data_IF_424518493502
#
_entry.id   IF_424518493502
#
_cell.length_a   1.000
_cell.length_b   1.000
_cell.length_c   1.000
_cell.angle_alpha   90.00
_cell.angle_beta   90.00
_cell.angle_gamma   90.00
#
_symmetry.space_group_name_H-M   'P 1'
#
loop_
_entity.id
_entity.type
_entity.pdbx_description
1 polymer ?
#
# COMPACT_ATOMS: atom_id res chain seq x y z
N UNK A 1 -20.95 -24.05 2.91
CA UNK A 1 -19.84 -24.04 3.06
C UNK A 1 -19.28 -23.40 1.59
N UNK A 2 -18.45 -22.52 1.75
CA UNK A 2 -18.34 -22.14 0.48
C UNK A 2 -16.41 -22.73 0.03
N UNK A 3 -16.74 -23.44 -0.88
CA UNK A 3 -15.55 -24.14 -2.24
C UNK A 3 -14.93 -22.67 -2.21
N UNK A 4 -13.77 -22.82 -2.01
CA UNK A 4 -12.39 -22.20 -2.68
C UNK A 4 -12.81 -22.26 -4.72
N UNK A 5 -13.24 -21.76 -5.21
CA UNK A 5 -13.42 -22.02 -6.62
C UNK A 5 -11.66 -21.26 -7.05
N UNK A 6 -10.50 -22.05 -7.47
CA UNK A 6 -9.37 -22.01 -8.19
C UNK A 6 -9.62 -22.28 -9.48
N UNK A 7 -9.30 -20.99 -10.35
CA UNK A 7 -9.21 -21.32 -12.23
C UNK A 7 -8.55 -22.43 -12.36
N UNK A 8 -8.71 -23.25 -13.16
CA UNK A 8 -8.31 -24.03 -13.75
C UNK A 8 -6.75 -23.62 -14.24
N UNK A 9 -6.89 -22.37 -15.12
CA UNK A 9 -5.98 -22.14 -16.06
C UNK A 9 -5.23 -20.80 -15.48
N UNK A 10 -5.24 -20.41 -13.85
CA UNK A 10 -4.60 -19.57 -13.40
C UNK A 10 -3.06 -20.10 -12.68
N UNK A 11 -2.38 -19.06 -12.31
CA UNK A 11 -0.93 -19.48 -11.95
C UNK A 11 -1.78 -19.34 -10.30
N UNK A 12 -1.44 -20.80 -9.56
CA UNK A 12 -2.54 -20.48 -8.20
C UNK A 12 -1.45 -19.90 -6.98
N UNK A 13 0.08 -20.41 -7.21
CA UNK A 13 0.73 -19.75 -6.41
C UNK A 13 0.92 -18.21 -6.42
N UNK A 14 1.06 -17.29 -7.70
CA UNK A 14 0.62 -16.12 -7.27
C UNK A 14 -0.82 -15.60 -7.20
N UNK A 15 -1.57 -16.25 -7.53
CA UNK A 15 -2.94 -16.28 -7.35
C UNK A 15 -3.44 -15.88 -5.28
N UNK A 16 -3.00 -16.47 -5.38
CA UNK A 16 -2.90 -16.31 -3.71
C UNK A 16 -1.86 -15.91 -2.98
N UNK A 17 -0.58 -15.85 -2.90
CA UNK A 17 0.51 -14.84 -3.01
C UNK A 17 -0.14 -13.23 -3.26
N UNK A 18 -1.07 -12.89 -4.10
CA UNK A 18 -1.54 -11.26 -4.15
C UNK A 18 -2.16 -10.63 -3.05
N UNK A 19 -3.04 -11.46 -3.14
CA UNK A 19 -3.75 -10.98 -1.84
C UNK A 19 -3.02 -11.22 0.12
N UNK A 20 -2.26 -11.86 0.08
CA UNK A 20 -1.20 -12.37 0.86
C UNK A 20 -0.23 -10.51 1.16
N UNK A 21 0.36 -10.65 -0.27
CA UNK A 21 0.98 -9.04 -0.12
C UNK A 21 0.48 -8.21 0.25
N UNK A 22 -0.66 -7.46 -0.59
CA UNK A 22 -1.60 -6.71 -0.33
C UNK A 22 -2.23 -6.41 0.86
N UNK A 23 -2.48 -7.42 1.60
CA UNK A 23 -2.86 -7.59 3.01
C UNK A 23 -1.56 -7.02 4.37
N UNK A 24 -0.37 -7.52 3.82
CA UNK A 24 0.90 -7.97 4.37
C UNK A 24 0.68 -5.82 4.51
N UNK A 25 1.19 -5.46 3.18
CA UNK A 25 1.71 -4.19 3.28
C UNK A 25 0.66 -2.74 4.01
N UNK A 26 -0.50 -3.70 3.65
CA UNK A 26 -1.39 -3.04 4.52
C UNK A 26 -1.37 -2.51 5.86
N UNK A 27 -1.10 -3.81 6.64
CA UNK A 27 -0.91 -4.05 7.86
C UNK A 27 0.77 -3.26 8.23
N UNK A 28 1.75 -3.35 7.71
CA UNK A 28 2.96 -2.88 7.65
C UNK A 28 3.03 -1.28 8.24
N UNK A 29 2.30 -0.44 7.45
CA UNK A 29 1.97 1.03 7.27
C UNK A 29 1.41 1.23 8.92
N UNK A 30 0.80 0.58 9.39
CA UNK A 30 0.09 0.71 10.20
C UNK A 30 1.60 0.81 11.27
N UNK A 31 2.43 0.62 11.28
CA UNK A 31 3.50 0.53 12.54
C UNK A 31 4.41 1.98 12.86
N UNK A 32 3.87 2.65 11.84
CA UNK A 32 4.42 4.10 12.24
C UNK A 32 3.53 5.09 12.27
N UNK A 33 2.17 4.80 12.56
CA UNK A 33 1.04 5.57 12.80
C UNK A 33 0.73 5.77 14.40
N UNK A 34 1.23 7.06 15.00
CA UNK A 34 1.01 7.27 16.10
C UNK A 34 -0.60 7.58 16.59
N UNK A 35 -0.73 6.80 17.47
CA UNK A 35 -2.18 6.88 18.26
C UNK A 35 -2.82 7.53 19.64
N UNK A 36 -1.45 8.30 20.03
CA UNK A 36 -1.39 9.23 21.09
C UNK A 36 -0.18 9.41 21.65
N UNK A 37 -0.37 9.95 22.79
CA UNK A 37 0.71 10.44 23.50
C UNK A 37 1.94 9.27 23.96
N UNK A 38 2.70 8.95 23.68
CA UNK A 38 3.76 7.74 23.97
C UNK A 38 3.03 6.68 23.49
N UNK A 39 1.77 6.26 22.19
CA UNK A 39 1.42 4.95 21.92
C UNK A 39 1.57 5.16 20.24
N UNK A 40 3.14 4.82 20.13
CA UNK A 40 3.58 4.35 19.07
C UNK A 40 4.45 3.09 19.09
N UNK A 41 3.75 2.36 17.61
CA UNK A 41 4.83 1.17 17.75
C UNK A 41 6.10 0.88 17.79
N UNK A 42 6.99 1.83 16.60
CA UNK A 42 8.14 2.32 16.51
C UNK A 42 8.16 3.63 15.91
N UNK A 43 9.64 4.60 16.70
CA UNK A 43 9.91 5.99 16.18
C UNK A 43 10.46 5.58 14.95
N UNK A 44 10.67 6.41 14.17
CA UNK A 44 11.30 6.40 12.57
C UNK A 44 11.41 8.34 11.90
N UNK A 45 12.88 8.54 12.09
CA UNK A 45 12.82 9.74 11.78
C UNK A 45 12.26 10.03 10.18
N UNK A 46 12.52 8.74 9.43
CA UNK A 46 12.16 8.84 7.65
C UNK A 46 10.58 8.08 7.97
N UNK A 47 9.77 8.70 8.88
CA UNK A 47 8.08 7.92 8.58
C UNK A 47 7.59 7.99 8.14
N UNK A 48 7.58 9.47 7.40
CA UNK A 48 6.78 9.53 5.77
C UNK A 48 7.37 9.00 4.70
N UNK A 49 8.51 8.94 4.62
CA UNK A 49 9.22 8.07 3.47
C UNK A 49 8.53 7.02 3.72
N UNK A 50 9.08 6.32 4.38
CA UNK A 50 8.26 4.70 4.60
C UNK A 50 6.89 4.49 4.39
N UNK A 51 5.96 5.40 4.46
CA UNK A 51 4.54 5.01 4.32
C UNK A 51 4.56 5.24 2.77
N UNK A 52 5.44 6.36 2.57
CA UNK A 52 5.14 6.37 0.66
C UNK A 52 5.74 5.06 0.09
N UNK A 53 6.94 4.59 0.46
CA UNK A 53 7.63 3.55 0.23
C UNK A 53 6.61 2.35 0.24
N UNK A 54 5.77 1.85 1.16
CA UNK A 54 4.98 1.09 1.53
C UNK A 54 3.41 0.98 0.07
N UNK A 55 2.97 2.11 0.34
CA UNK A 55 1.99 2.37 -0.59
C UNK A 55 2.16 2.11 -2.04
N UNK A 56 3.50 2.23 -2.32
CA UNK A 56 4.34 2.18 -3.50
C UNK A 56 4.47 0.79 -3.97
N UNK A 57 4.66 0.17 -3.19
CA UNK A 57 4.48 -1.46 -2.99
C UNK A 57 3.68 -2.39 -3.27
N UNK A 58 2.59 -1.76 -2.25
CA UNK A 58 0.81 -2.18 -2.60
C UNK A 58 0.44 -2.04 -3.92
N UNK A 59 0.77 -1.64 -4.84
CA UNK A 59 0.31 -1.30 -6.42
C UNK A 59 0.73 -3.28 -7.08
N UNK A 60 1.71 -3.52 -6.85
CA UNK A 60 2.18 -4.53 -7.03
C UNK A 60 1.24 -5.96 -6.99
N UNK A 61 0.61 -5.33 -5.54
CA UNK A 61 -0.20 -7.18 -5.45
C UNK A 61 -1.48 -6.77 -5.97
N UNK A 62 -2.04 -5.72 -6.32
CA UNK A 62 -3.09 -5.64 -7.27
C UNK A 62 -2.41 -5.99 -8.92
N UNK A 63 -1.76 -5.65 -9.48
CA UNK A 63 -1.23 -6.17 -10.85
C UNK A 63 -1.01 -7.91 -10.76
N UNK A 64 -0.19 -8.10 -9.65
CA UNK A 64 0.13 -9.91 -9.96
C UNK A 64 -1.31 -10.13 -9.76
N UNK A 65 -2.52 -10.01 -8.68
CA UNK A 65 -3.34 -10.60 -8.99
C UNK A 65 -4.29 -10.47 -9.97
N UNK A 66 -4.28 -9.66 -10.62
CA UNK A 66 -4.61 -9.12 -11.48
C UNK A 66 -4.57 -10.39 -12.96
N UNK A 67 -3.14 -10.30 -13.27
CA UNK A 67 -2.44 -11.20 -14.34
C UNK A 67 -2.01 -12.56 -13.14
N UNK A 68 -2.11 -13.17 -12.75
CA UNK A 68 -2.03 -14.65 -12.27
C UNK A 68 -3.63 -15.02 -12.49
N UNK A 69 -4.73 -14.53 -12.77
CA UNK A 69 -5.74 -14.80 -12.90
C UNK A 69 -6.22 -15.29 -14.40
N UNK A 70 -5.21 -15.03 -15.11
CA UNK A 70 -4.89 -15.35 -16.34
C UNK A 70 -6.12 -15.55 -17.35
N UNK A 71 -6.60 -13.98 -17.15
CA UNK A 71 -8.08 -13.98 -18.10
C UNK A 71 -7.62 -13.13 -18.89
N UNK A 72 -8.41 -12.16 -19.92
CA UNK A 72 -8.33 -10.94 -20.48
C UNK A 72 -8.75 -9.98 -19.61
N UNK A 73 -9.97 -10.01 -19.02
CA UNK A 73 -11.07 -9.06 -18.30
C UNK A 73 -10.42 -8.72 -17.12
N UNK A 74 -9.75 -9.90 -16.32
CA UNK A 74 -9.54 -9.56 -15.10
C UNK A 74 -7.98 -8.95 -14.99
N UNK A 75 -6.94 -8.92 -16.22
CA UNK A 75 -5.79 -8.23 -16.22
C UNK A 75 -6.16 -6.64 -16.58
N UNK A 76 -7.05 -6.84 -17.73
CA UNK A 76 -7.45 -5.21 -18.13
C UNK A 76 -8.21 -4.32 -16.62
N UNK A 77 -9.23 -4.83 -15.99
CA UNK A 77 -9.24 -4.62 -14.60
C UNK A 77 -8.28 -4.56 -13.66
N UNK A 78 -7.45 -5.17 -13.33
CA UNK A 78 -6.01 -4.52 -12.71
C UNK A 78 -5.19 -3.86 -13.09
N UNK A 79 -5.30 -3.30 -14.65
CA UNK A 79 -4.33 -2.38 -14.92
C UNK A 79 -5.42 -0.92 -15.08
N UNK A 80 -6.60 -1.03 -14.91
CA UNK A 80 -7.15 0.30 -14.18
C UNK A 80 -6.88 0.58 -13.35
N UNK A 81 -7.26 -0.09 -12.19
CA UNK A 81 -7.12 0.30 -10.81
C UNK A 81 -5.47 0.67 -10.53
N UNK A 82 -4.44 -0.23 -11.06
CA UNK A 82 -3.15 0.10 -11.07
C UNK A 82 -3.14 1.86 -11.27
N UNK A 83 -3.17 1.57 -12.54
CA UNK A 83 -3.22 3.34 -13.49
C UNK A 83 -4.00 4.25 -12.34
N UNK A 84 -5.11 4.18 -11.55
CA UNK A 84 -5.64 4.83 -10.56
C UNK A 84 -5.10 5.11 -9.63
N UNK A 85 -4.56 4.24 -8.84
CA UNK A 85 -3.86 3.90 -7.39
C UNK A 85 -2.39 4.78 -7.44
N UNK A 86 -1.62 4.34 -9.03
CA UNK A 86 -0.37 5.39 -9.14
C UNK A 86 -0.72 6.74 -9.53
N UNK A 87 -1.77 7.37 -10.57
CA UNK A 87 -1.94 8.08 -10.61
C UNK A 87 -2.35 9.50 -8.97
N UNK A 88 -3.40 8.74 -8.14
CA UNK A 88 -3.76 9.51 -6.50
C UNK A 88 -2.36 9.15 -6.18
N UNK A 89 -1.27 8.30 -6.11
CA UNK A 89 -0.62 8.55 -4.88
C UNK A 89 0.41 9.79 -5.07
N UNK A 90 0.49 10.01 -6.75
CA UNK A 90 1.57 11.48 -7.01
C UNK A 90 0.72 12.73 -6.36
N UNK A 91 -1.06 12.80 -6.34
CA UNK A 91 -1.25 14.05 -5.56
C UNK A 91 -0.83 13.80 -4.55
N UNK A 92 -1.24 12.56 -3.54
CA UNK A 92 -1.11 12.49 -1.85
C UNK A 92 0.53 12.84 -1.75
N UNK A 93 1.42 12.52 -2.22
CA UNK A 93 2.84 12.65 -2.44
C UNK A 93 3.30 14.21 -2.14
N UNK A 94 2.52 14.77 -3.01
CA UNK A 94 2.19 16.43 -3.32
C UNK A 94 1.90 16.76 -2.34
N UNK A 95 0.77 16.93 -1.73
CA UNK A 95 -0.23 17.21 -0.85
C UNK A 95 1.13 16.73 0.93
N UNK A 96 1.59 15.96 0.86
CA UNK A 96 1.98 15.79 2.48
C UNK A 96 3.50 17.15 1.82
N UNK A 97 4.24 16.74 0.65
CA UNK A 97 5.26 17.78 0.97
C UNK A 97 4.94 19.28 1.71
N UNK A 98 3.58 19.59 1.50
CA UNK A 98 3.55 20.98 1.99
C UNK A 98 3.19 20.88 3.70
N UNK A 99 2.84 19.65 4.13
CA UNK A 99 3.05 19.44 5.33
C UNK A 99 4.58 19.13 6.34
N UNK A 100 5.08 18.07 5.21
CA UNK A 100 7.14 18.52 5.85
C UNK A 100 7.67 20.27 5.68
N UNK A 101 7.01 20.74 4.41
CA UNK A 101 7.36 21.77 4.77
C UNK A 101 7.34 23.12 6.15
N UNK A 102 5.83 22.95 6.39
CA UNK A 102 5.46 23.31 7.73
C UNK A 102 6.27 22.93 9.25
N UNK A 103 6.45 21.51 9.12
CA UNK A 103 6.43 20.62 10.66
C UNK A 103 8.13 20.84 10.56
N UNK A 104 9.16 21.29 9.51
CA UNK A 104 10.59 21.00 9.03
C UNK A 104 11.27 19.54 9.57
N UNK A 105 10.36 18.25 9.91
CA UNK A 105 10.84 17.15 9.72
C UNK A 105 10.43 16.26 9.15
N UNK A 106 10.43 14.58 8.80
CA UNK A 106 9.88 13.32 8.29
C UNK A 106 9.04 12.60 9.15
N UNK A 107 9.62 12.86 10.46
CA UNK A 107 8.75 12.19 11.44
C UNK A 107 7.58 12.52 12.12
N UNK A 108 6.81 11.37 12.16
CA UNK A 108 5.49 11.84 11.82
C UNK A 108 5.04 11.90 13.58
N UNK A 109 5.89 11.27 14.79
CA UNK A 109 5.17 12.01 15.65
C UNK A 109 5.75 13.64 15.50
N UNK A 110 6.45 14.33 15.19
CA UNK A 110 7.24 15.39 15.29
C UNK A 110 5.97 16.25 14.72
N UNK A 111 5.39 15.59 13.54
CA UNK A 111 5.04 16.44 12.44
C UNK A 111 2.90 16.94 13.92
N UNK A 112 2.60 15.54 14.06
CA UNK A 112 1.76 15.47 15.03
C UNK A 112 2.16 16.16 16.65
N UNK A 113 2.95 16.86 16.57
CA UNK A 113 3.18 17.65 17.99
C UNK A 113 3.31 18.80 17.53
N UNK A 114 3.96 19.49 15.90
CA UNK A 114 3.87 20.70 15.54
C UNK A 114 2.68 21.56 15.85
#
# INVERSE_FOLDING_TARGET
>A
VKETVLPSNADVILFIFAPILAFFLSLLSWTIIPLGFGMFFTELNIGILYLLAISSLGVYGIIIGGWSSNSKYSFLGALRSTAQMISYELTIGFSILSVIVCAKSLNLISIVLA
#
